data_IF_912307648391
#
_entry.id   IF_912307648391
#
_cell.length_a   1.000
_cell.length_b   1.000
_cell.length_c   1.000
_cell.angle_alpha   90.00
_cell.angle_beta   90.00
_cell.angle_gamma   90.00
#
_symmetry.space_group_name_H-M   'P 1'
#
loop_
_entity.id
_entity.type
_entity.pdbx_description
1 polymer ?
#
# COMPACT_ATOMS: atom_id res chain seq x y z
N UNK A 1 -16.03 28.00 -7.56
CA UNK A 1 -16.15 27.13 -6.11
C UNK A 1 -15.08 26.46 -6.05
N UNK A 2 -14.16 27.01 -5.34
CA UNK A 2 -12.78 25.88 -4.83
C UNK A 2 -13.31 24.84 -4.42
N UNK A 3 -13.10 23.46 -4.74
CA UNK A 3 -13.19 22.55 -4.54
C UNK A 3 -12.49 22.37 -2.84
N UNK A 4 -12.95 21.72 -2.08
CA UNK A 4 -12.16 21.75 -1.05
C UNK A 4 -11.44 20.62 -1.30
N UNK A 5 -9.59 21.12 -1.87
CA UNK A 5 -8.79 20.21 -1.88
C UNK A 5 -8.37 19.55 -0.85
N UNK A 6 -8.95 18.50 -0.65
CA UNK A 6 -8.53 17.52 0.64
C UNK A 6 -6.91 17.18 0.80
N UNK A 7 -6.07 17.51 1.53
CA UNK A 7 -4.80 17.16 1.74
C UNK A 7 -4.38 15.87 1.05
N UNK A 8 -3.06 16.01 -0.16
CA UNK A 8 -2.65 14.63 -0.28
C UNK A 8 -2.08 13.76 1.03
N UNK A 9 -1.66 12.58 0.74
CA UNK A 9 -1.04 11.35 1.85
C UNK A 9 -0.06 11.13 1.36
N UNK A 10 1.20 10.75 2.06
CA UNK A 10 2.37 10.88 1.57
C UNK A 10 2.12 9.16 1.13
N UNK A 11 3.02 8.65 0.14
CA UNK A 11 3.28 7.82 -0.51
C UNK A 11 4.79 7.38 -1.25
N UNK A 12 5.12 6.47 -0.40
CA UNK A 12 6.21 6.22 -0.36
C UNK A 12 7.09 5.50 -2.44
N UNK A 13 7.47 6.11 -2.46
CA UNK A 13 8.02 5.87 -4.15
C UNK A 13 9.47 5.12 -4.35
N UNK A 14 9.96 5.09 -3.21
CA UNK A 14 11.42 4.38 -3.22
C UNK A 14 11.34 2.79 -3.30
N UNK A 15 12.36 2.19 -3.44
CA UNK A 15 12.22 1.15 -3.36
C UNK A 15 12.41 -0.12 -2.04
N UNK A 16 11.21 -0.39 -2.08
CA UNK A 16 10.33 -1.10 -0.89
C UNK A 16 9.05 -2.23 -1.46
N UNK A 17 9.95 -3.28 -1.29
CA UNK A 17 8.96 -4.60 -1.95
C UNK A 17 7.12 -4.42 -1.36
N UNK A 18 7.50 -3.77 -0.15
CA UNK A 18 6.16 -4.02 0.99
C UNK A 18 5.35 -2.86 0.18
N UNK A 19 5.36 -1.95 -0.70
CA UNK A 19 4.28 -1.01 -1.52
C UNK A 19 3.54 -2.27 -2.32
N UNK A 20 3.69 -3.69 -2.35
CA UNK A 20 3.04 -4.35 -3.26
C UNK A 20 2.25 -5.15 -2.19
N UNK A 21 2.46 -5.04 -0.95
CA UNK A 21 1.59 -5.96 -0.14
C UNK A 21 0.30 -6.32 -0.17
N UNK A 22 -0.65 -4.97 -0.15
CA UNK A 22 -1.75 -4.79 -1.07
C UNK A 22 -1.75 -4.18 -2.31
N UNK A 23 -2.50 -4.37 -2.58
CA UNK A 23 -3.27 -3.76 -4.44
C UNK A 23 -3.55 -2.98 -4.94
N UNK A 24 -3.07 -1.74 -4.09
CA UNK A 24 -3.26 -0.33 -3.85
C UNK A 24 -2.27 0.42 -4.75
N UNK A 25 -2.38 1.39 -5.92
CA UNK A 25 -1.51 1.66 -6.24
C UNK A 25 -2.16 3.44 -6.74
N UNK A 26 -1.32 4.08 -6.57
CA UNK A 26 -1.84 6.01 -7.55
C UNK A 26 -1.78 5.55 -8.66
N UNK A 27 -2.76 5.97 -9.08
CA UNK A 27 -3.00 6.67 -10.71
C UNK A 27 -3.05 7.92 -11.23
N UNK A 28 -2.51 8.66 -11.70
CA UNK A 28 -2.66 9.87 -12.14
C UNK A 28 -2.09 10.81 -11.19
N UNK A 29 -1.81 10.46 -9.78
CA UNK A 29 -1.73 11.05 -8.43
C UNK A 29 -2.41 11.18 -7.61
N UNK A 30 -3.53 9.88 -7.82
CA UNK A 30 -4.75 9.79 -7.33
C UNK A 30 -5.02 8.55 -6.40
N UNK A 31 -5.76 7.95 -5.50
CA UNK A 31 -5.71 6.34 -5.19
C UNK A 31 -7.18 6.39 -5.24
N UNK A 32 -8.47 5.52 -5.99
CA UNK A 32 -9.33 5.11 -5.85
C UNK A 32 -9.45 3.99 -4.26
N UNK A 33 -10.36 4.54 -3.60
CA UNK A 33 -10.48 3.38 -2.10
C UNK A 33 -11.22 2.45 -2.37
N UNK A 34 -10.62 1.44 -2.21
CA UNK A 34 -11.55 0.22 -1.67
C UNK A 34 -12.85 0.20 -1.36
N UNK A 35 -13.74 -0.61 -1.55
CA UNK A 35 -15.42 -0.34 -1.47
C UNK A 35 -15.80 -1.73 -1.35
N UNK A 36 -15.06 -2.66 -1.12
CA UNK A 36 -15.51 -4.73 -0.28
C UNK A 36 -15.99 -4.53 0.91
N UNK A 37 -16.05 -5.37 1.48
CA UNK A 37 -16.18 -5.58 3.03
C UNK A 37 -14.92 -5.39 3.65
N UNK A 38 -14.78 -5.00 4.98
CA UNK A 38 -13.79 -4.78 5.59
C UNK A 38 -13.15 -3.91 5.01
N UNK A 39 -11.67 -4.15 4.66
CA UNK A 39 -10.78 -2.85 4.27
C UNK A 39 -10.61 -2.98 2.46
N UNK A 40 -11.66 -3.25 2.05
CA UNK A 40 -12.25 -3.82 0.67
C UNK A 40 -11.15 -4.24 0.00
N UNK A 41 -9.82 -5.02 0.71
CA UNK A 41 -8.96 -5.80 -0.86
C UNK A 41 -8.32 -6.90 0.42
N UNK A 42 -7.88 -7.69 -0.34
CA UNK A 42 -6.72 -8.95 -0.03
C UNK A 42 -5.40 -8.10 0.47
N UNK A 43 -4.72 -9.23 1.48
CA UNK A 43 -3.39 -9.08 1.30
C UNK A 43 -2.49 -10.03 0.31
N UNK A 44 -1.32 -9.58 -0.08
CA UNK A 44 -0.61 -10.87 -0.95
C UNK A 44 0.06 -11.88 0.30
N UNK A 45 -0.58 -12.54 0.31
CA UNK A 45 0.13 -13.70 1.25
C UNK A 45 1.93 -14.34 0.86
N UNK A 46 1.64 -14.54 -0.60
CA UNK A 46 2.73 -15.51 -1.32
C UNK A 46 4.00 -14.35 -0.66
N UNK A 47 3.61 -13.03 -1.25
CA UNK A 47 4.95 -12.10 -0.50
C UNK A 47 5.10 -12.27 1.03
N UNK A 48 3.72 -11.68 1.44
CA UNK A 48 4.14 -12.15 3.22
C UNK A 48 5.11 -13.41 3.43
N UNK A 49 4.81 -14.69 3.03
CA UNK A 49 5.73 -15.56 2.81
C UNK A 49 6.75 -15.92 2.62
N UNK A 50 7.33 -15.13 1.57
CA UNK A 50 8.71 -15.01 0.86
C UNK A 50 9.32 -14.04 1.81
N UNK A 51 9.00 -12.59 1.99
CA UNK A 51 9.38 -11.79 3.31
C UNK A 51 9.69 -11.96 4.67
N UNK A 52 8.92 -12.75 4.75
CA UNK A 52 9.25 -13.92 6.23
C UNK A 52 10.39 -13.31 7.08
N UNK A 53 10.69 -12.47 7.81
CA UNK A 53 11.67 -12.27 8.80
C UNK A 53 12.09 -13.83 9.52
N UNK A 54 13.45 -13.69 9.57
CA UNK A 54 13.82 -15.41 9.65
C UNK A 54 14.06 -15.02 11.55
N UNK A 55 13.60 -14.52 12.24
CA UNK A 55 14.53 -14.68 13.63
C UNK A 55 15.60 -13.57 13.67
N UNK A 56 16.50 -13.92 12.97
CA UNK A 56 18.06 -13.42 13.00
C UNK A 56 18.11 -11.53 12.83
N UNK A 57 18.72 -11.22 13.53
CA UNK A 57 18.70 -9.49 13.54
C UNK A 57 20.04 -9.29 12.70
N UNK A 58 19.99 -8.24 12.11
CA UNK A 58 20.85 -7.35 10.82
C UNK A 58 21.83 -7.03 11.70
N UNK A 59 23.29 -7.69 10.97
CA UNK A 59 24.24 -6.90 11.11
C UNK A 59 24.36 -5.47 10.61
#
# INVERSE_FOLDING_TARGET
>A
METEMIEPVEWDVMDNPFNHLISVQPSNGEIAIPSGVGIGIEIDLDMLAFYQWDGSSYE
#
